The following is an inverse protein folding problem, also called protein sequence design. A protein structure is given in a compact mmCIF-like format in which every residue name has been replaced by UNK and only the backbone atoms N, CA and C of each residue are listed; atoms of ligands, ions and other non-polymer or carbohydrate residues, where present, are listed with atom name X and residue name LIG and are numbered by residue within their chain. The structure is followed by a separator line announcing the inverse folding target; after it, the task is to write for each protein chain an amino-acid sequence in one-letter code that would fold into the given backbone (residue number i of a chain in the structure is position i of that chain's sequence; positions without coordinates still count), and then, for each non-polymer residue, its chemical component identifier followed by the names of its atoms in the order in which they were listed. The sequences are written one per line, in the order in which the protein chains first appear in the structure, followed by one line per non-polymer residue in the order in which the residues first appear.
data_IF_974971321167
#
_entry.id   IF_974971321167
#
_cell.length_a   1.000
_cell.length_b   1.000
_cell.length_c   1.000
_cell.angle_alpha   90.00
_cell.angle_beta   90.00
_cell.angle_gamma   90.00
#
_symmetry.space_group_name_H-M   'P 1'
#
loop_
_entity.id
_entity.type
_entity.pdbx_description
1 polymer ?
#
# COMPACT_ATOMS: atom_id res chain seq x y z
N UNK A 1 -3.98 23.73 -13.89
CA UNK A 1 -5.49 23.50 -13.25
C UNK A 1 -5.39 24.76 -12.54
N UNK A 2 -7.22 25.22 -12.22
CA UNK A 2 -7.55 26.12 -11.56
C UNK A 2 -8.28 25.80 -10.42
N UNK A 3 -8.55 26.80 -9.29
CA UNK A 3 -9.34 26.03 -8.17
C UNK A 3 -10.96 25.14 -9.07
N UNK A 4 -11.36 26.29 -9.73
CA UNK A 4 -12.40 25.87 -10.28
C UNK A 4 -12.73 24.96 -10.95
N UNK A 5 -11.59 24.17 -11.64
CA UNK A 5 -11.47 23.18 -12.18
C UNK A 5 -11.18 22.27 -11.47
N UNK A 6 -10.61 22.23 -9.92
CA UNK A 6 -10.47 21.46 -9.41
C UNK A 6 -11.80 20.84 -8.81
N UNK A 7 -12.60 21.81 -8.40
CA UNK A 7 -13.72 22.17 -7.66
C UNK A 7 -14.85 20.93 -8.47
N UNK A 8 -14.73 21.00 -9.89
CA UNK A 8 -15.59 21.03 -10.51
C UNK A 8 -14.69 19.69 -10.86
N UNK A 9 -14.11 18.88 -11.34
CA UNK A 9 -13.18 17.26 -10.76
C UNK A 9 -13.37 16.67 -10.03
N UNK A 10 -13.57 17.19 -8.56
CA UNK A 10 -14.43 16.48 -7.43
C UNK A 10 -15.92 16.41 -7.19
N UNK A 11 -16.40 17.48 -7.99
CA UNK A 11 -17.91 17.01 -8.07
C UNK A 11 -18.31 16.40 -9.17
N UNK A 12 -17.38 16.06 -10.65
CA UNK A 12 -17.59 14.78 -11.48
C UNK A 12 -17.50 13.44 -10.97
N UNK A 13 -16.23 13.78 -9.80
CA UNK A 13 -15.97 12.24 -9.97
C UNK A 13 -16.77 11.41 -8.38
N UNK A 14 -17.18 12.72 -7.60
CA UNK A 14 -17.70 11.78 -6.42
C UNK A 14 -19.37 12.63 -5.95
N UNK A 15 -19.32 13.87 -6.72
CA UNK A 15 -21.16 14.19 -6.65
C UNK A 15 -20.99 15.02 -5.19
N UNK A 16 -22.23 14.08 -4.26
CA UNK A 16 -23.09 14.95 -3.22
C UNK A 16 -21.83 14.64 -1.78
N UNK A 17 -20.79 13.74 -2.36
CA UNK A 17 -19.90 13.16 -1.56
C UNK A 17 -19.11 14.47 -1.01
N UNK A 18 -18.62 15.83 -1.93
CA UNK A 18 -17.78 16.46 -2.12
C UNK A 18 -18.51 17.74 -0.92
N UNK A 19 -17.56 18.19 -0.29
CA UNK A 19 -17.58 19.18 1.05
C UNK A 19 -16.66 20.77 1.04
N UNK A 20 -17.11 21.40 1.02
CA UNK A 20 -15.89 21.96 0.96
C UNK A 20 -15.93 22.90 2.45
N UNK A 21 -14.45 22.68 3.31
CA UNK A 21 -14.75 22.55 4.19
C UNK A 21 -14.11 24.34 4.95
N UNK A 22 -13.17 24.59 4.17
CA UNK A 22 -12.42 26.07 3.66
C UNK A 22 -12.65 26.50 2.59
N UNK A 23 -12.00 28.12 2.32
CA UNK A 23 -10.94 28.52 1.01
C UNK A 23 -10.40 27.77 0.45
N UNK A 24 -10.24 26.76 -0.63
CA UNK A 24 -9.14 25.75 -0.80
C UNK A 24 -8.85 24.52 -0.16
N UNK A 25 -9.83 23.81 0.55
CA UNK A 25 -9.95 22.85 1.60
C UNK A 25 -11.09 22.04 1.58
N UNK A 26 -11.12 20.86 0.82
CA UNK A 26 -11.88 20.09 0.65
C UNK A 26 -12.09 18.65 1.12
N UNK A 27 -13.03 17.61 1.60
CA UNK A 27 -13.01 16.75 2.09
C UNK A 27 -14.22 16.07 1.09
N UNK A 28 -13.70 14.61 0.62
CA UNK A 28 -14.76 13.42 -0.11
C UNK A 28 -15.00 12.73 1.26
N UNK A 29 -16.12 12.55 1.76
CA UNK A 29 -16.51 11.84 2.93
C UNK A 29 -17.40 10.51 1.68
N UNK A 30 -16.69 9.58 1.93
CA UNK A 30 -17.67 7.85 1.37
C UNK A 30 -17.93 7.21 2.78
N UNK A 31 -18.87 6.03 2.21
CA UNK A 31 -18.89 4.99 3.27
C UNK A 31 -17.50 4.06 3.54
N UNK A 32 -16.48 4.07 2.46
CA UNK A 32 -15.50 3.05 2.61
C UNK A 32 -14.40 3.75 2.77
N UNK A 33 -14.30 5.52 2.61
CA UNK A 33 -13.22 6.44 3.00
C UNK A 33 -13.28 7.88 2.82
N UNK A 34 -12.28 8.78 3.51
CA UNK A 34 -12.73 10.17 4.12
C UNK A 34 -11.11 11.02 3.10
N UNK A 35 -11.61 11.11 1.89
CA UNK A 35 -10.38 12.09 1.33
C UNK A 35 -9.97 13.26 1.60
N UNK A 36 -8.96 14.02 1.71
CA UNK A 36 -8.67 15.43 2.39
C UNK A 36 -8.09 16.37 1.21
N UNK A 37 -8.73 16.95 0.33
CA UNK A 37 -7.61 17.93 -0.62
C UNK A 37 -7.40 19.20 0.35
N UNK A 38 -6.13 19.63 0.24
CA UNK A 38 -5.92 20.62 0.70
C UNK A 38 -4.87 21.53 -0.47
N UNK A 39 -5.28 23.41 -0.50
CA UNK A 39 -4.38 24.19 -1.04
C UNK A 39 -3.70 24.45 -0.08
N UNK A 40 -2.38 25.21 -0.60
CA UNK A 40 -1.72 25.59 -0.01
C UNK A 40 -2.34 27.21 -0.03
N UNK A 41 -1.45 28.19 1.43
CA UNK A 41 -2.06 29.29 1.30
C UNK A 41 -2.06 30.22 0.47
N UNK A 42 -0.93 30.18 -0.09
CA UNK A 42 -0.61 30.95 -2.09
C UNK A 42 -1.49 30.27 -3.04
N UNK A 43 -2.40 28.94 -2.94
CA UNK A 43 -3.01 28.07 -4.30
C UNK A 43 -1.72 27.88 -4.92
N UNK A 44 -0.52 27.85 -4.76
CA UNK A 44 0.40 27.80 -5.94
C UNK A 44 0.40 25.66 -5.63
N UNK A 45 -0.24 25.13 -4.37
CA UNK A 45 0.35 23.75 -4.27
C UNK A 45 -1.01 22.91 -4.05
N UNK A 46 -1.08 21.48 -4.57
CA UNK A 46 -2.11 21.21 -3.98
C UNK A 46 -1.98 19.92 -3.19
N UNK A 47 -2.54 19.19 -1.96
CA UNK A 47 -1.79 17.61 -1.78
C UNK A 47 -3.61 17.53 -0.98
N UNK A 48 -3.27 15.75 -1.68
CA UNK A 48 -4.78 14.70 -1.07
C UNK A 48 -4.26 14.02 -0.31
N UNK A 49 -4.68 13.35 0.40
CA UNK A 49 -4.72 12.89 2.09
C UNK A 49 -5.41 11.57 2.28
N UNK A 50 -5.40 10.81 1.95
CA UNK A 50 -5.85 9.26 1.62
C UNK A 50 -5.71 8.60 3.01
N UNK A 51 -6.30 8.40 4.21
CA UNK A 51 -5.80 7.22 5.50
C UNK A 51 -5.97 5.95 4.84
N UNK A 52 -5.14 4.81 5.46
CA UNK A 52 -5.29 3.60 4.41
C UNK A 52 -5.24 2.62 5.69
N UNK A 53 -4.35 2.79 6.83
CA UNK A 53 -4.28 2.01 7.83
C UNK A 53 -3.48 2.31 9.14
N UNK A 54 -3.72 2.18 10.49
CA UNK A 54 -2.55 2.63 11.24
C UNK A 54 -1.24 2.23 11.12
N UNK A 55 -0.31 2.91 11.54
CA UNK A 55 0.88 3.14 11.29
C UNK A 55 1.66 1.83 12.05
N UNK A 56 1.43 1.23 13.24
CA UNK A 56 1.12 -0.13 13.92
C UNK A 56 1.42 -1.08 13.02
N UNK A 57 0.28 -1.26 12.41
CA UNK A 57 0.31 -2.22 11.50
C UNK A 57 1.01 -2.10 9.84
N UNK A 58 1.39 -1.13 9.34
CA UNK A 58 2.41 -0.94 8.64
C UNK A 58 3.70 -1.12 9.28
N UNK A 59 4.18 -0.88 9.98
CA UNK A 59 5.36 -1.31 10.81
C UNK A 59 6.22 -2.25 9.95
N UNK A 60 5.70 -3.27 9.82
CA UNK A 60 6.71 -4.39 9.38
C UNK A 60 6.90 -4.45 8.08
N UNK A 61 6.15 -3.51 7.05
CA UNK A 61 6.35 -3.29 6.12
C UNK A 61 7.09 -2.21 5.28
N UNK A 62 7.63 -1.46 6.33
CA UNK A 62 8.57 0.17 5.83
C UNK A 62 9.34 -0.32 5.06
N UNK A 63 10.24 -1.14 4.63
CA UNK A 63 11.11 -1.49 3.41
C UNK A 63 10.17 -1.40 2.07
N UNK A 64 9.16 -2.29 2.30
CA UNK A 64 8.68 -2.61 0.96
C UNK A 64 7.27 -1.12 0.69
N UNK A 65 7.28 -0.17 2.01
CA UNK A 65 6.84 0.76 1.52
C UNK A 65 7.91 2.23 0.83
N UNK A 66 8.78 1.78 1.42
CA UNK A 66 9.69 2.57 0.60
C UNK A 66 10.40 1.97 -0.64
N UNK A 67 9.86 0.81 -1.15
CA UNK A 67 10.70 -0.09 -2.32
C UNK A 67 9.25 0.58 -3.21
N UNK A 68 7.82 0.32 -2.62
CA UNK A 68 7.07 0.77 -3.61
C UNK A 68 6.69 2.10 -3.88
N UNK A 69 7.44 2.94 -3.22
CA UNK A 69 7.38 4.11 -3.43
C UNK A 69 8.10 4.57 -4.41
N UNK A 70 9.40 4.02 -4.53
CA UNK A 70 10.04 4.01 -5.52
C UNK A 70 9.32 3.16 -7.06
N UNK A 71 9.29 2.19 -6.86
CA UNK A 71 8.88 1.09 -8.33
C UNK A 71 7.06 1.47 -8.94
N UNK A 72 6.27 1.62 -7.78
CA UNK A 72 4.64 0.93 -7.78
C UNK A 72 3.73 2.09 -8.14
N UNK A 73 4.40 3.46 -6.85
CA UNK A 73 2.95 4.05 -6.18
C UNK A 73 2.78 5.76 -7.62
N UNK A 74 3.63 5.77 -8.49
CA UNK A 74 4.07 6.48 -9.71
C UNK A 74 4.15 8.42 -9.16
N UNK A 75 3.11 8.46 -9.21
CA UNK A 75 2.58 10.05 -8.75
C UNK A 75 2.25 10.02 -7.17
N UNK A 76 1.98 8.93 -6.83
CA UNK A 76 1.28 8.77 -5.25
C UNK A 76 2.81 8.24 -4.20
N UNK A 77 2.83 8.50 -3.04
CA UNK A 77 3.70 8.24 -2.25
C UNK A 77 2.65 7.58 -0.60
N UNK A 78 3.41 6.90 -0.02
CA UNK A 78 3.01 6.29 1.25
C UNK A 78 3.34 7.09 1.78
N UNK A 79 2.98 7.70 3.49
CA UNK A 79 3.90 8.48 4.19
C UNK A 79 3.17 8.20 5.37
N UNK A 80 3.41 8.53 6.12
CA UNK A 80 3.30 8.06 7.87
C UNK A 80 3.81 9.41 8.25
N UNK A 81 2.25 9.56 9.07
CA UNK A 81 1.92 10.64 10.33
C UNK A 81 1.06 10.86 10.76
N UNK A 82 1.09 11.07 12.10
CA UNK A 82 -0.10 11.11 13.20
C UNK A 82 -0.22 9.23 13.40
N UNK A 83 0.56 8.85 13.57
CA UNK A 83 0.09 7.13 13.60
C UNK A 83 -0.64 6.69 12.71
N UNK A 84 -0.84 7.02 11.05
CA UNK A 84 -1.66 6.91 10.66
C UNK A 84 -0.70 6.42 9.26
N UNK A 85 -0.64 5.41 8.13
CA UNK A 85 -0.56 5.23 6.88
C UNK A 85 -1.41 5.89 5.89
N UNK A 86 -1.25 6.91 5.15
CA UNK A 86 -1.60 7.83 4.05
C UNK A 86 -1.40 7.18 2.88
N UNK A 87 -1.68 7.23 2.27
CA UNK A 87 -1.60 7.36 0.60
C UNK A 87 -1.86 9.69 0.48
N UNK A 88 -0.54 9.92 -0.01
CA UNK A 88 -0.29 11.43 -0.22
C UNK A 88 0.01 11.66 -1.61
N UNK A 89 -0.83 12.79 -2.35
CA UNK A 89 -0.60 13.16 -3.83
C UNK A 89 -0.15 14.85 -3.49
N UNK A 90 0.89 15.28 -3.47
CA UNK A 90 1.36 16.52 -4.13
C UNK A 90 1.75 16.90 -5.02
N UNK A 91 1.40 18.05 -5.74
CA UNK A 91 1.91 18.58 -6.72
C UNK A 91 1.91 20.28 -6.60
N UNK A 92 3.00 21.17 -7.63
CA UNK A 92 2.17 22.51 -7.92
C UNK A 92 0.90 22.25 -8.91
N UNK A 93 -0.15 22.98 -8.42
CA UNK A 93 -1.24 23.23 -9.25
C UNK A 93 -0.54 24.32 -10.84
N UNK A 94 0.59 24.46 -10.93
CA UNK A 94 1.14 25.01 -12.20
C UNK A 94 1.72 23.55 -13.03
N UNK A 95 1.10 23.06 -13.78
CA UNK A 95 1.41 22.29 -15.02
C UNK A 95 0.09 21.08 -14.31
N UNK A 96 -0.29 21.07 -13.53
CA UNK A 96 -1.26 19.71 -13.24
C UNK A 96 -2.19 20.21 -14.20
N UNK A 97 -2.63 18.62 -14.81
CA UNK A 97 -3.92 19.10 -15.98
C UNK A 97 -4.91 18.12 -14.83
N UNK A 98 -6.31 18.44 -15.44
CA UNK A 98 -7.21 17.67 -14.99
C UNK A 98 -7.11 16.00 -14.62
N UNK A 99 -6.33 15.73 -16.40
CA UNK A 99 -5.95 13.64 -16.05
C UNK A 99 -5.24 13.62 -15.44
N UNK A 100 -4.56 14.28 -15.16
CA UNK A 100 -3.40 13.49 -13.86
C UNK A 100 -3.54 13.72 -12.36
N UNK A 101 -4.34 14.99 -12.29
CA UNK A 101 -5.27 14.86 -11.13
C UNK A 101 -6.05 13.94 -10.61
N UNK A 102 -7.21 13.36 -11.95
CA UNK A 102 -7.81 12.21 -11.95
C UNK A 102 -7.26 10.95 -11.80
N UNK A 103 -6.38 11.11 -12.45
CA UNK A 103 -5.10 9.46 -12.35
C UNK A 103 -4.33 9.33 -10.72
N UNK A 104 -3.88 10.52 -10.45
CA UNK A 104 -4.07 10.16 -8.49
C UNK A 104 -4.63 10.27 -7.86
N UNK A 105 -6.00 10.36 -7.90
CA UNK A 105 -6.73 10.15 -7.33
C UNK A 105 -7.33 8.64 -7.28
N UNK A 106 -7.85 8.24 -8.73
CA UNK A 106 -7.88 6.76 -8.73
C UNK A 106 -6.49 5.59 -8.41
N UNK A 107 -5.25 6.07 -8.38
CA UNK A 107 -4.24 5.45 -7.85
C UNK A 107 -4.17 5.30 -6.14
N UNK A 108 -4.37 6.42 -5.49
CA UNK A 108 -4.90 7.18 -4.03
C UNK A 108 -5.71 5.99 -3.41
N UNK A 109 -6.85 6.32 -4.30
CA UNK A 109 -8.18 4.83 -3.95
C UNK A 109 -7.85 3.71 -3.85
N UNK A 110 -6.79 3.21 -5.29
CA UNK A 110 -6.63 1.77 -5.82
C UNK A 110 -5.33 1.52 -4.09
N UNK A 111 -4.75 2.10 -4.29
CA UNK A 111 -3.99 2.18 -2.66
C UNK A 111 -4.44 2.05 -1.41
N UNK A 112 -5.67 2.44 -1.02
CA UNK A 112 -7.19 2.42 -0.18
C UNK A 112 -7.30 1.09 0.11
N UNK A 113 -8.00 0.79 -1.05
CA UNK A 113 -8.78 -0.31 -1.24
C UNK A 113 -8.17 -1.68 -1.34
N UNK A 114 -6.37 -1.55 -1.95
CA UNK A 114 -5.50 -2.41 -1.52
C UNK A 114 -4.99 -2.80 0.43
N UNK A 115 -5.03 -1.81 0.53
CA UNK A 115 -4.73 -1.59 2.24
C UNK A 115 -3.12 -2.19 2.78
N UNK A 116 -2.87 -3.07 3.00
CA UNK A 116 -1.58 -3.58 3.31
C UNK A 116 -1.21 -4.95 2.30
N UNK A 117 -2.23 -5.61 1.98
CA UNK A 117 -2.32 -6.75 0.91
C UNK A 117 -0.89 -6.79 0.59
N UNK A 118 -1.09 -5.83 -0.49
CA UNK A 118 0.09 -5.78 -1.56
C UNK A 118 1.49 -5.61 -0.97
N UNK A 119 1.63 -5.08 0.28
CA UNK A 119 2.93 -5.16 1.08
C UNK A 119 3.26 -6.46 1.58
N UNK A 120 2.14 -6.63 2.21
CA UNK A 120 2.04 -8.12 3.11
C UNK A 120 3.26 -9.24 2.27
N UNK A 121 2.01 -9.10 0.49
CA UNK A 121 2.79 -10.31 -0.35
C UNK A 121 3.76 -9.88 -0.52
N UNK A 122 4.47 -8.70 -1.18
CA UNK A 122 5.42 -8.45 -1.29
C UNK A 122 6.90 -8.36 -0.22
N UNK A 123 6.23 -8.86 0.92
CA UNK A 123 7.02 -9.11 2.31
C UNK A 123 7.43 -10.59 2.54
N UNK A 124 5.90 -11.27 2.07
CA UNK A 124 6.16 -12.71 2.21
C UNK A 124 7.01 -12.94 1.23
N UNK A 125 6.99 -12.84 -0.14
CA UNK A 125 7.76 -13.10 -1.24
C UNK A 125 9.41 -12.78 -0.69
N UNK A 126 9.89 -11.64 -0.13
CA UNK A 126 10.96 -11.37 0.16
C UNK A 126 11.62 -12.55 1.12
N UNK A 127 10.97 -12.66 2.24
CA UNK A 127 11.20 -13.70 3.28
C UNK A 127 11.74 -15.18 2.65
N UNK A 128 10.35 -15.25 2.07
CA UNK A 128 10.42 -17.28 1.19
C UNK A 128 11.46 -16.92 0.26
N UNK A 129 11.85 -15.87 -0.14
CA UNK A 129 13.18 -16.14 -0.93
C UNK A 129 14.43 -16.43 -0.07
N UNK A 130 14.40 -15.68 0.65
CA UNK A 130 15.45 -15.92 2.01
C UNK A 130 15.69 -17.10 2.38
N UNK A 131 14.57 -17.72 2.71
CA UNK A 131 14.12 -18.86 3.30
C UNK A 131 14.72 -20.37 2.05
N UNK A 132 14.31 -20.39 0.84
CA UNK A 132 15.03 -20.97 -0.16
C UNK A 132 16.18 -21.05 -0.08
N UNK A 133 17.22 -19.91 -0.41
CA UNK A 133 18.56 -19.77 -0.81
C UNK A 133 18.88 -20.44 0.47
N UNK A 134 18.75 -20.18 1.89
CA UNK A 134 19.12 -20.52 2.71
C UNK A 134 18.90 -22.74 3.35
N UNK A 135 17.92 -22.71 2.52
CA UNK A 135 17.75 -24.16 2.72
C UNK A 135 18.46 -25.26 1.38
N UNK A 136 18.50 -24.25 0.02
CA UNK A 136 19.35 -24.38 -0.97
C UNK A 136 20.97 -24.85 -0.49
N UNK A 137 21.22 -23.98 0.21
CA UNK A 137 22.68 -23.61 0.61
C UNK A 137 23.16 -24.71 2.08
N UNK A 138 22.27 -25.23 2.09
CA UNK A 138 22.41 -26.21 3.61
C UNK A 138 21.52 -27.78 3.11
N UNK A 139 21.47 -28.06 1.64
CA UNK A 139 21.35 -28.97 1.26
C UNK A 139 19.58 -29.37 1.69
N UNK A 140 18.77 -28.91 2.13
CA UNK A 140 17.79 -29.57 2.32
C UNK A 140 16.87 -29.94 1.28
N UNK A 141 15.84 -30.24 1.29
CA UNK A 141 14.65 -30.79 0.34
C UNK A 141 13.41 -30.01 0.65
N UNK A 142 13.00 -29.59 -0.58
CA UNK A 142 11.24 -28.82 -0.60
C UNK A 142 10.63 -29.24 0.57
N UNK A 143 10.49 -30.54 0.97
CA UNK A 143 9.71 -31.06 1.89
C UNK A 143 10.22 -30.54 3.57
N UNK A 144 11.50 -30.70 3.32
CA UNK A 144 11.87 -30.09 4.66
C UNK A 144 11.67 -28.67 4.79
N UNK A 145 11.95 -28.01 3.74
CA UNK A 145 11.74 -26.53 4.07
C UNK A 145 10.42 -26.22 4.31
N UNK A 146 9.36 -26.77 3.55
CA UNK A 146 8.07 -26.70 3.87
C UNK A 146 7.49 -27.14 5.80
N UNK A 147 7.95 -28.47 5.98
CA UNK A 147 7.80 -28.91 7.49
C UNK A 147 8.47 -28.22 8.75
N UNK A 148 9.72 -27.07 7.87
CA UNK A 148 10.05 -26.43 8.81
C UNK A 148 9.39 -24.74 9.08
N UNK A 149 9.14 -24.40 7.64
CA UNK A 149 7.91 -23.20 8.19
C UNK A 149 6.61 -23.44 8.86
N UNK A 150 5.78 -24.71 8.33
CA UNK A 150 4.89 -25.26 8.99
C UNK A 150 5.19 -25.17 10.62
N UNK A 151 6.29 -25.54 11.01
CA UNK A 151 6.47 -25.42 12.50
C UNK A 151 6.78 -23.56 12.77
N UNK A 152 7.63 -23.20 12.13
CA UNK A 152 8.15 -21.70 12.62
C UNK A 152 6.60 -20.65 12.87
N UNK A 153 5.34 -20.90 11.88
CA UNK A 153 4.17 -20.55 11.66
C UNK A 153 3.61 -21.34 13.32
N UNK A 154 3.42 -22.52 13.37
CA UNK A 154 3.01 -23.17 14.87
C UNK A 154 2.94 -22.73 16.20
N UNK A 155 4.83 -22.33 15.72
CA UNK A 155 5.82 -21.85 17.15
C UNK A 155 5.25 -19.88 17.36
N UNK A 156 4.61 -18.98 16.31
CA UNK A 156 4.46 -18.19 16.65
C UNK A 156 4.96 -17.59 16.23
N UNK A 157 6.13 -17.72 15.71
CA UNK A 157 7.55 -17.13 15.23
C UNK A 157 7.43 -16.01 13.92
N UNK A 158 6.53 -16.32 13.10
CA UNK A 158 5.83 -16.09 12.31
C UNK A 158 4.27 -15.94 12.32
N UNK A 159 3.58 -15.46 13.07
CA UNK A 159 2.60 -15.27 13.34
C UNK A 159 2.08 -13.80 13.98
N UNK A 160 3.17 -13.13 14.35
CA UNK A 160 2.54 -11.41 15.10
C UNK A 160 2.84 -10.63 13.57
N UNK A 161 3.75 -11.07 12.45
CA UNK A 161 3.43 -10.60 11.24
C UNK A 161 2.11 -10.67 10.16
N UNK A 162 1.27 -11.52 10.35
CA UNK A 162 -0.07 -11.30 9.83
C UNK A 162 -1.28 -11.31 10.59
N UNK A 163 -0.59 -9.81 11.63
CA UNK A 163 -1.66 -9.10 12.30
C UNK A 163 -2.53 -7.83 11.57
N UNK A 164 -3.23 -8.67 10.61
CA UNK A 164 -4.35 -8.01 9.52
C UNK A 164 -5.09 -9.01 8.71
N UNK A 165 -6.50 -8.76 9.06
CA UNK A 165 -7.31 -9.46 8.01
C UNK A 165 -7.22 -10.60 7.39
N UNK A 166 -6.04 -11.33 7.34
CA UNK A 166 -6.30 -13.17 6.47
C UNK A 166 -6.44 -13.77 8.12
N UNK A 167 -7.31 -15.35 7.61
CA UNK A 167 -7.33 -16.72 9.05
C UNK A 167 -5.99 -16.92 8.41
N UNK A 168 -5.61 -17.67 9.67
CA UNK A 168 -4.14 -18.29 9.63
C UNK A 168 -3.96 -19.38 8.75
N UNK A 169 -5.24 -20.14 8.46
CA UNK A 169 -4.99 -21.34 7.27
C UNK A 169 -4.78 -20.86 6.34
N UNK A 170 -5.44 -19.29 5.49
CA UNK A 170 -5.27 -18.49 4.03
C UNK A 170 -3.76 -18.33 4.37
N UNK A 171 -3.24 -17.82 4.91
CA UNK A 171 -1.76 -17.40 5.06
C UNK A 171 -0.81 -18.40 4.92
N UNK A 172 -1.07 -19.71 5.75
CA UNK A 172 0.34 -20.33 5.63
C UNK A 172 -0.22 -21.58 4.21
N UNK A 173 -1.06 -21.10 3.38
CA UNK A 173 -1.87 -22.08 1.94
C UNK A 173 -0.90 -20.78 1.22
N UNK A 174 -1.45 -19.69 1.30
CA UNK A 174 -0.25 -18.62 0.68
C UNK A 174 1.53 -18.84 0.12
N UNK A 175 1.72 -18.71 1.57
CA UNK A 175 3.11 -19.48 1.71
C UNK A 175 3.47 -20.36 1.55
N UNK A 176 2.99 -21.84 1.79
CA UNK A 176 3.39 -22.79 0.88
C UNK A 176 3.12 -22.70 -0.69
N UNK A 177 1.78 -21.97 -1.56
CA UNK A 177 2.37 -22.33 -2.72
C UNK A 177 3.48 -21.16 -3.39
N UNK A 178 3.83 -19.88 -2.39
CA UNK A 178 4.31 -19.44 -3.02
C UNK A 178 6.19 -19.75 -2.75
N UNK A 179 6.02 -20.49 -1.74
CA UNK A 179 7.76 -21.61 -1.45
C UNK A 179 7.51 -22.73 -2.77
N UNK A 180 6.38 -23.54 -3.40
CA UNK A 180 6.38 -24.25 -4.59
C UNK A 180 7.01 -23.19 -5.65
N UNK A 181 6.39 -22.34 -6.03
CA UNK A 181 7.06 -21.52 -7.10
C UNK A 181 8.26 -21.07 -7.02
N UNK A 182 8.67 -19.89 -5.78
CA UNK A 182 9.85 -19.80 -5.94
C UNK A 182 11.29 -21.16 -6.00
N UNK A 183 10.69 -21.90 -5.57
CA UNK A 183 11.88 -23.33 -5.46
C UNK A 183 11.88 -23.74 -6.98
N UNK A 184 11.06 -24.00 -7.36
CA UNK A 184 11.15 -24.05 -8.77
C UNK A 184 11.63 -22.92 -10.15
N UNK A 185 11.66 -21.56 -9.67
CA UNK A 185 12.06 -20.48 -10.65
C UNK A 185 13.58 -20.45 -10.94
N UNK A 186 14.49 -21.36 -10.01
CA UNK A 186 15.71 -21.31 -9.75
C UNK A 186 16.08 -19.70 -9.12
N UNK A 187 17.54 -19.89 -9.20
CA UNK A 187 18.15 -18.63 -9.08
C UNK A 187 18.42 -17.46 -10.12
N UNK A 188 17.04 -16.78 -10.37
CA UNK A 188 17.37 -15.24 -11.34
C UNK A 188 18.36 -15.02 -10.40
N UNK A 189 19.57 -14.55 -10.49
CA UNK A 189 20.46 -13.83 -10.08
C UNK A 189 20.07 -11.96 -10.81
#
# INVERSE_FOLDING_TARGET
MTLDELSSTLTVLFGDQVQALAPGSFQVETPQFRLLILLSEDESWVRALLPIAPAQDAEPYLEQLLESNFDVTQEVRYGLHQGVLWAVFQHAIAGLTTRDFQAALERMIALQQAGLTDLFNAFVEKQIRQIVQAAKLQGQSLEATIQMLDRFYQEGMMGDLAMGVQSREQTMDAWQRQLRRLWDEGEDV
#
